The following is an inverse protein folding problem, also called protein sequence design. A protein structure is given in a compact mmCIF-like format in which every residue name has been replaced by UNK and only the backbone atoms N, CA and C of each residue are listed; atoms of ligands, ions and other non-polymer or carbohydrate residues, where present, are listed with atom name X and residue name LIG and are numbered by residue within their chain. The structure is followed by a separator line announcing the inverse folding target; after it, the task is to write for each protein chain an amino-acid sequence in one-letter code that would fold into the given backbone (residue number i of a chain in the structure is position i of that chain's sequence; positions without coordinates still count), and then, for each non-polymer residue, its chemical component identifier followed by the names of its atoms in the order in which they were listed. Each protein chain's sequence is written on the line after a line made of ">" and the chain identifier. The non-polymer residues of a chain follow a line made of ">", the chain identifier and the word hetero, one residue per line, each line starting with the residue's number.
data_IF_729882224682
#
_entry.id   IF_729882224682
#
_cell.length_a   1.000
_cell.length_b   1.000
_cell.length_c   1.000
_cell.angle_alpha   90.00
_cell.angle_beta   90.00
_cell.angle_gamma   90.00
#
_symmetry.space_group_name_H-M   'P 1'
#
loop_
_entity.id
_entity.type
_entity.pdbx_description
1 polymer ?
#
# COMPACT_ATOMS: atom_id res chain seq x y z
N UNK A 1 5.26 18.71 -1.12
CA UNK A 1 5.25 18.80 -1.92
C UNK A 1 4.17 17.08 -1.35
N UNK A 2 3.31 17.04 -1.66
CA UNK A 2 2.42 15.51 -1.74
C UNK A 2 2.76 14.75 -2.60
N UNK A 3 3.06 13.50 -2.29
CA UNK A 3 3.28 11.99 -2.99
C UNK A 3 2.27 11.67 -3.48
N UNK A 4 1.41 12.02 -5.09
CA UNK A 4 0.47 11.32 -5.41
C UNK A 4 0.31 9.89 -6.30
N UNK A 5 -0.08 9.58 -5.04
CA UNK A 5 0.11 7.50 -5.92
C UNK A 5 -1.61 7.41 -5.54
N UNK A 6 -1.94 6.74 -6.96
CA UNK A 6 -2.95 6.06 -7.01
C UNK A 6 -2.90 4.71 -6.49
N UNK A 7 -4.23 4.43 -5.75
CA UNK A 7 -4.59 3.10 -5.24
C UNK A 7 -4.13 2.12 -6.29
N UNK A 8 -4.39 2.26 -7.47
CA UNK A 8 -3.99 0.55 -8.47
C UNK A 8 -2.60 0.71 -8.08
N UNK A 9 -1.22 1.86 -7.48
CA UNK A 9 -0.04 1.54 -8.28
C UNK A 9 0.52 1.09 -6.31
N UNK A 10 -0.40 1.30 -5.30
CA UNK A 10 -0.31 0.95 -4.47
C UNK A 10 -0.64 -0.27 -4.03
N UNK A 11 -2.12 -0.83 -4.93
CA UNK A 11 -2.46 -2.84 -4.78
C UNK A 11 -1.33 -3.49 -5.60
N UNK A 12 -0.89 -2.48 -6.79
CA UNK A 12 0.24 -3.39 -7.56
C UNK A 12 1.13 -3.76 -6.89
N UNK A 13 1.83 -2.82 -5.99
CA UNK A 13 3.26 -2.86 -4.94
C UNK A 13 2.62 -4.04 -3.62
N UNK A 14 1.35 -3.87 -3.44
CA UNK A 14 0.69 -5.10 -2.25
C UNK A 14 0.84 -6.16 -3.04
N UNK A 15 0.84 -6.97 -4.02
CA UNK A 15 0.33 -7.61 -4.79
C UNK A 15 1.55 -8.61 -5.12
N UNK A 16 2.94 -8.04 -5.15
CA UNK A 16 4.48 -8.14 -5.59
C UNK A 16 5.07 -8.84 -4.72
N UNK A 17 4.49 -8.29 -3.55
CA UNK A 17 4.97 -8.39 -1.59
C UNK A 17 4.03 -9.60 -1.43
N UNK A 18 3.38 -9.57 -2.52
CA UNK A 18 2.84 -11.47 -1.88
C UNK A 18 1.14 -11.14 -1.19
N UNK A 19 0.80 -9.50 -0.94
CA UNK A 19 -0.72 -9.20 -0.26
C UNK A 19 -2.03 -9.99 -1.09
N UNK A 20 -2.95 -10.10 -0.35
CA UNK A 20 -4.09 -10.76 -1.26
C UNK A 20 -5.34 -10.18 -0.98
N UNK A 21 -5.88 -9.19 -1.70
CA UNK A 21 -6.93 -8.44 -1.41
C UNK A 21 -8.02 -9.22 -1.26
N UNK A 22 -9.19 -8.25 0.06
CA UNK A 22 -10.33 -9.08 0.38
C UNK A 22 -11.34 -7.64 0.06
N UNK A 23 -12.11 -7.45 -0.58
CA UNK A 23 -13.23 -6.58 -0.85
C UNK A 23 -14.41 -6.85 0.34
N UNK A 24 -14.57 -5.86 1.01
CA UNK A 24 -15.47 -5.98 2.25
C UNK A 24 -16.69 -4.30 1.94
N UNK A 25 -17.68 -4.54 2.06
CA UNK A 25 -18.69 -3.11 1.80
C UNK A 25 -17.96 -1.61 2.18
N UNK A 26 -16.94 -1.43 2.95
CA UNK A 26 -16.72 0.06 3.06
C UNK A 26 -15.27 -0.40 3.57
N UNK A 27 -14.39 -1.49 3.15
CA UNK A 27 -12.90 -1.84 3.26
C UNK A 27 -12.71 -2.35 2.36
N UNK A 28 -11.46 -2.30 2.47
CA UNK A 28 -10.51 -3.48 1.53
C UNK A 28 -9.26 -4.26 2.67
N UNK A 29 -9.43 -5.47 2.66
CA UNK A 29 -8.38 -5.88 3.40
C UNK A 29 -7.44 -6.70 2.71
N UNK A 30 -5.89 -6.15 2.80
CA UNK A 30 -5.14 -7.05 2.11
C UNK A 30 -4.72 -8.11 3.55
N UNK A 31 -4.22 -9.24 3.00
CA UNK A 31 -3.54 -10.12 4.12
C UNK A 31 -2.39 -10.66 3.46
N UNK A 32 -1.75 -11.00 4.00
CA UNK A 32 0.19 -11.59 4.11
C UNK A 32 -0.01 -12.56 4.67
N UNK A 33 -0.08 -13.91 4.51
CA UNK A 33 -0.47 -14.91 5.33
C UNK A 33 1.25 -15.77 5.88
N UNK A 34 2.46 -15.56 5.04
CA UNK A 34 3.53 -15.78 5.46
C UNK A 34 4.17 -15.13 6.46
N UNK A 35 3.39 -13.92 6.43
CA UNK A 35 3.75 -13.40 7.86
C UNK A 35 2.83 -12.44 8.55
N UNK A 36 1.64 -13.32 8.44
CA UNK A 36 0.39 -12.94 9.50
C UNK A 36 0.26 -11.55 9.77
N UNK A 37 -0.05 -11.26 8.46
CA UNK A 37 -0.28 -9.29 8.00
C UNK A 37 -1.22 -9.23 7.68
N UNK A 38 -2.08 -8.31 8.56
CA UNK A 38 -3.27 -7.85 7.79
C UNK A 38 -2.90 -6.17 7.99
N UNK A 39 -3.84 -5.97 6.71
CA UNK A 39 -3.47 -4.65 6.06
C UNK A 39 -5.13 -4.07 6.33
N UNK A 40 -5.43 -3.13 6.81
CA UNK A 40 -7.18 -2.71 6.29
C UNK A 40 -7.03 -1.26 5.81
N UNK A 41 -7.70 -0.46 4.34
CA UNK A 41 -7.85 0.48 3.81
C UNK A 41 -8.90 0.83 3.80
N UNK A 42 -9.54 2.13 3.74
CA UNK A 42 -10.55 2.38 3.24
C UNK A 42 -10.73 1.51 2.11
N UNK A 43 -12.20 1.59 1.22
CA UNK A 43 -12.25 1.58 -0.44
C UNK A 43 -11.68 2.67 -1.18
N UNK A 44 -10.90 2.62 -2.16
CA UNK A 44 -10.71 2.92 -2.94
C UNK A 44 -11.03 3.14 -4.39
N UNK A 45 -11.30 4.14 -5.60
CA UNK A 45 -11.60 3.82 -6.63
C UNK A 45 -10.01 2.99 -7.13
N UNK A 46 -9.43 2.45 -8.20
CA UNK A 46 -8.11 2.53 -8.88
C UNK A 46 -7.67 3.59 -8.99
N UNK A 47 -8.01 4.86 -9.75
CA UNK A 47 -7.61 5.89 -10.14
C UNK A 47 -7.99 7.04 -9.11
N UNK A 48 -8.63 6.39 -7.56
CA UNK A 48 -8.22 7.49 -6.21
C UNK A 48 -6.55 7.07 -5.94
N UNK A 49 -6.22 8.85 -5.56
CA UNK A 49 -5.11 8.95 -4.92
C UNK A 49 -5.29 8.40 -3.69
N UNK A 50 -4.55 7.78 -2.91
CA UNK A 50 -4.40 7.16 -1.62
C UNK A 50 -4.15 7.97 -0.74
N UNK A 51 -4.72 8.76 0.73
CA UNK A 51 -4.25 9.51 1.58
C UNK A 51 -3.02 9.64 1.82
N UNK A 52 -2.43 10.80 2.07
CA UNK A 52 -0.92 10.65 3.35
C UNK A 52 -1.10 10.31 4.60
N UNK A 53 -2.17 9.62 4.35
CA UNK A 53 -2.15 9.29 6.01
C UNK A 53 -1.95 7.68 6.07
N UNK A 54 -3.17 7.23 5.01
CA UNK A 54 -2.80 6.00 4.68
C UNK A 54 -1.69 5.31 3.92
N UNK A 55 -0.64 6.47 3.01
CA UNK A 55 0.55 6.04 2.82
C UNK A 55 1.46 6.04 3.77
N UNK A 56 1.61 6.93 4.84
CA UNK A 56 2.73 6.83 5.61
C UNK A 56 2.18 5.50 6.50
N UNK A 57 0.91 5.16 7.11
CA UNK A 57 0.14 3.78 8.02
C UNK A 57 0.89 2.51 6.99
N UNK A 58 0.73 2.73 5.95
CA UNK A 58 1.23 1.47 4.79
C UNK A 58 2.85 1.43 5.30
N UNK A 59 3.32 2.19 4.80
CA UNK A 59 4.88 2.46 4.76
C UNK A 59 5.23 1.67 5.41
N UNK A 60 4.84 2.46 7.24
CA UNK A 60 5.11 1.92 8.58
C UNK A 60 4.97 0.92 8.81
N UNK A 61 4.04 0.43 8.34
CA UNK A 61 3.58 -1.39 8.63
C UNK A 61 4.70 -2.08 8.30
N UNK A 62 5.23 -1.99 6.87
CA UNK A 62 5.71 -2.76 6.10
C UNK A 62 7.26 -2.66 6.68
N UNK A 63 7.63 -1.51 6.54
CA UNK A 63 9.06 -1.70 7.39
C UNK A 63 9.04 -2.32 8.98
N UNK A 64 8.41 -2.17 9.72
CA UNK A 64 7.95 -2.55 10.88
C UNK A 64 8.12 -4.24 10.68
N UNK A 65 7.61 -4.64 9.57
CA UNK A 65 7.09 -6.12 8.89
C UNK A 65 8.02 -6.57 8.66
N UNK A 66 9.10 -5.87 8.13
CA UNK A 66 10.07 -6.48 7.49
C UNK A 66 10.13 -6.98 6.00
N UNK A 67 8.92 -6.36 5.26
CA UNK A 67 8.62 -6.79 4.48
C UNK A 67 9.28 -5.85 3.11
N UNK A 68 9.17 -4.54 3.28
CA UNK A 68 9.55 -3.92 2.32
C UNK A 68 10.27 -2.37 3.66
N UNK A 69 11.61 -1.92 3.45
CA UNK A 69 12.26 -0.45 3.91
C UNK A 69 11.81 0.52 3.48
N UNK A 70 11.26 1.43 4.52
CA UNK A 70 10.62 2.45 3.72
C UNK A 70 11.24 3.53 3.13
N UNK A 71 12.44 3.80 2.59
CA UNK A 71 13.15 4.01 1.51
C UNK A 71 12.85 3.91 0.58
N UNK A 72 12.42 2.39 0.25
CA UNK A 72 12.54 1.61 -1.01
C UNK A 72 11.13 1.72 -1.25
N UNK A 73 10.15 1.64 -0.15
CA UNK A 73 8.81 2.12 -0.10
C UNK A 73 8.21 3.28 -1.37
N UNK A 74 9.10 4.19 -0.31
CA UNK A 74 9.27 5.52 -1.10
C UNK A 74 9.27 5.60 -2.72
N UNK A 75 10.88 4.97 -3.13
CA UNK A 75 11.57 4.74 -4.19
C UNK A 75 10.26 3.83 -5.47
N UNK A 76 9.76 2.98 -5.06
CA UNK A 76 8.66 2.07 -5.53
C UNK A 76 7.64 2.81 -6.06
N UNK A 77 7.12 3.68 -5.24
CA UNK A 77 5.63 4.47 -5.43
C UNK A 77 6.07 5.82 -5.82
N UNK A 78 7.35 6.37 -5.82
CA UNK A 78 7.34 8.03 -5.99
C UNK A 78 8.24 7.88 -7.35
N UNK A 79 7.40 7.54 -8.12
CA UNK A 79 8.30 7.42 -9.82
C UNK A 79 8.20 8.92 -10.19
N UNK A 80 9.65 9.04 -10.45
CA UNK A 80 10.03 10.22 -10.56
C UNK A 80 9.91 9.97 -12.26
N UNK A 81 9.07 11.06 -13.03
CA UNK A 81 9.19 10.98 -14.71
C UNK A 81 10.49 11.45 -14.92
N UNK A 82 11.47 10.64 -15.41
CA UNK A 82 12.80 10.79 -16.25
C UNK A 82 13.25 12.16 -16.68
#
# INVERSE_FOLDING_TARGET
>A
MGIRIQFADLCELLDELGFSPTMQPIHIVFEHPASDTLLVLRRYRADELVTPANLTAVRKLLDERGLLPADEFDSRLHKEPA
#
